data_IF_682361228994
#
_entry.id   IF_682361228994
#
_cell.length_a   1.000
_cell.length_b   1.000
_cell.length_c   1.000
_cell.angle_alpha   90.00
_cell.angle_beta   90.00
_cell.angle_gamma   90.00
#
_symmetry.space_group_name_H-M   'P 1'
#
loop_
_entity.id
_entity.type
_entity.pdbx_description
1 polymer ?
#
# COMPACT_ATOMS: atom_id res chain seq x y z
N UNK A 1 22.92 25.93 9.78
CA UNK A 1 23.91 24.44 9.58
C UNK A 1 22.82 23.91 10.42
N UNK A 2 22.46 22.77 9.76
CA UNK A 2 21.37 21.69 9.88
C UNK A 2 22.36 20.40 10.67
N UNK A 3 22.32 20.25 12.47
CA UNK A 3 22.80 19.55 13.17
C UNK A 3 23.08 18.32 12.39
N UNK A 4 24.20 17.62 12.35
CA UNK A 4 24.25 16.29 11.70
C UNK A 4 23.48 15.23 12.43
N UNK A 5 22.66 14.50 11.91
CA UNK A 5 21.36 13.45 12.35
C UNK A 5 22.83 12.46 13.09
N UNK A 6 24.15 12.31 12.78
CA UNK A 6 25.04 11.47 13.42
C UNK A 6 25.50 11.77 14.80
N UNK A 7 25.49 13.60 14.86
CA UNK A 7 25.91 14.10 16.35
C UNK A 7 24.99 13.65 17.41
N UNK A 8 23.32 13.43 17.03
CA UNK A 8 22.50 12.64 17.92
C UNK A 8 22.37 11.41 18.03
N UNK A 9 22.95 10.33 17.70
CA UNK A 9 22.95 9.29 17.54
C UNK A 9 22.81 9.00 19.06
N UNK A 10 21.76 7.58 19.41
CA UNK A 10 21.61 7.27 20.79
C UNK A 10 23.20 6.69 21.09
N UNK A 11 24.01 6.09 20.58
CA UNK A 11 25.34 5.43 20.90
C UNK A 11 26.27 6.01 21.90
N UNK A 12 26.23 7.77 21.52
CA UNK A 12 26.20 8.99 22.11
C UNK A 12 26.28 9.32 23.74
N UNK A 13 24.89 9.17 24.33
CA UNK A 13 24.52 9.12 24.50
C UNK A 13 24.57 7.74 26.01
N UNK A 14 24.58 8.51 27.02
CA UNK A 14 24.94 7.64 28.61
C UNK A 14 23.76 6.63 28.55
N UNK A 15 23.87 4.92 28.94
CA UNK A 15 23.13 4.25 28.82
C UNK A 15 22.07 4.85 29.98
N UNK A 16 22.56 5.13 30.95
CA UNK A 16 21.39 6.31 32.01
C UNK A 16 20.44 7.04 31.97
N UNK A 17 20.46 7.65 30.69
CA UNK A 17 19.57 8.78 30.22
C UNK A 17 18.69 7.79 29.15
N UNK A 18 19.54 6.86 28.78
CA UNK A 18 18.36 5.90 27.61
C UNK A 18 17.89 5.42 28.11
N UNK A 19 17.94 4.88 29.37
CA UNK A 19 17.20 3.71 30.44
C UNK A 19 15.85 4.72 31.14
N UNK A 20 16.42 5.94 31.80
CA UNK A 20 15.41 6.91 32.28
C UNK A 20 14.38 7.41 31.44
N UNK A 21 14.60 7.43 29.96
CA UNK A 21 13.90 8.32 29.47
C UNK A 21 12.64 6.78 28.88
N UNK A 22 13.15 4.82 28.45
CA UNK A 22 12.38 4.49 28.24
C UNK A 22 11.50 4.00 29.38
N UNK A 23 12.62 4.06 30.93
CA UNK A 23 11.52 4.26 32.26
C UNK A 23 10.31 5.15 32.42
N UNK A 24 10.21 6.25 31.54
CA UNK A 24 8.65 7.20 31.24
C UNK A 24 8.22 6.63 30.61
N UNK A 25 8.46 6.05 28.78
CA UNK A 25 7.70 5.50 28.72
C UNK A 25 7.11 4.14 28.62
N UNK A 26 6.24 4.77 29.95
CA UNK A 26 5.41 3.31 30.50
C UNK A 26 4.42 2.81 29.30
N UNK A 27 3.48 2.04 28.66
CA UNK A 27 2.51 1.83 27.80
C UNK A 27 1.17 2.09 28.71
N UNK A 28 0.90 3.29 27.64
CA UNK A 28 -0.88 3.90 28.03
C UNK A 28 -1.50 2.61 28.60
N UNK A 29 -1.92 3.15 29.96
CA UNK A 29 -2.86 2.26 30.72
C UNK A 29 -4.20 1.90 29.33
N UNK A 30 -4.68 0.72 29.64
CA UNK A 30 -6.02 0.78 28.92
C UNK A 30 -7.26 1.81 29.50
N UNK A 31 -7.43 2.19 28.43
CA UNK A 31 -9.06 3.23 28.84
C UNK A 31 -8.17 4.59 29.15
N UNK A 32 -7.21 5.12 29.17
CA UNK A 32 -6.78 6.16 29.42
C UNK A 32 -7.44 7.63 28.49
N UNK A 33 -8.17 8.01 29.24
CA UNK A 33 -8.74 9.77 29.20
C UNK A 33 -8.09 10.22 27.63
N UNK A 34 -6.73 10.79 27.75
CA UNK A 34 -5.60 11.00 27.06
C UNK A 34 -5.72 10.33 25.70
N UNK A 35 -5.50 8.97 25.54
CA UNK A 35 -5.35 7.89 24.57
C UNK A 35 -7.32 7.59 23.77
N UNK A 36 -8.09 7.91 24.89
CA UNK A 36 -8.90 7.65 23.87
C UNK A 36 -9.47 8.66 23.10
N UNK A 37 -8.74 10.03 23.68
CA UNK A 37 -9.08 11.84 23.15
C UNK A 37 -8.58 11.07 21.43
N UNK A 38 -7.23 10.81 21.59
CA UNK A 38 -6.00 10.93 20.92
C UNK A 38 -6.82 10.11 19.10
N UNK A 39 -7.52 9.21 19.87
CA UNK A 39 -8.42 7.88 18.86
C UNK A 39 -9.67 8.43 18.33
N UNK A 40 -10.24 9.26 19.33
CA UNK A 40 -11.46 10.06 18.71
C UNK A 40 -10.91 10.97 17.40
N UNK A 41 -9.86 11.84 17.73
CA UNK A 41 -9.33 12.93 16.97
C UNK A 41 -8.97 12.24 15.76
N UNK A 42 -8.34 11.16 16.01
CA UNK A 42 -7.43 10.19 14.67
C UNK A 42 -8.98 9.75 13.59
N UNK A 43 -9.41 9.02 14.58
CA UNK A 43 -10.88 8.77 13.88
C UNK A 43 -11.32 9.69 12.60
N UNK A 44 -11.82 10.86 13.55
CA UNK A 44 -12.60 12.34 12.92
C UNK A 44 -11.64 12.34 11.80
N UNK A 45 -10.41 12.59 11.70
CA UNK A 45 -9.87 12.79 10.66
C UNK A 45 -9.75 11.76 9.69
N UNK A 46 -9.83 10.46 9.64
CA UNK A 46 -10.20 9.40 9.31
C UNK A 46 -11.55 9.74 8.34
N UNK A 47 -12.51 10.23 8.78
CA UNK A 47 -13.96 10.38 8.46
C UNK A 47 -14.07 11.56 7.55
N UNK A 48 -12.98 12.46 7.66
CA UNK A 48 -12.74 13.85 6.98
C UNK A 48 -11.74 13.66 5.62
N UNK A 49 -11.15 11.98 5.53
CA UNK A 49 -10.59 11.93 3.72
C UNK A 49 -11.82 11.50 3.23
N UNK A 50 -12.13 12.59 2.19
CA UNK A 50 -12.79 11.80 1.33
C UNK A 50 -11.79 10.90 0.47
N UNK A 51 -12.67 10.05 -0.45
CA UNK A 51 -11.58 8.80 -0.48
C UNK A 51 -11.52 9.69 -2.03
N UNK A 52 -10.10 9.64 -2.09
CA UNK A 52 -9.76 9.89 -3.91
C UNK A 52 -10.80 9.70 -4.49
N UNK A 53 -11.14 9.74 -5.66
CA UNK A 53 -11.88 9.28 -7.04
C UNK A 53 -10.62 8.80 -7.86
N UNK A 54 -10.08 7.87 -7.65
CA UNK A 54 -8.99 7.27 -8.33
C UNK A 54 -9.24 6.21 -9.99
N UNK A 55 -10.51 6.12 -10.23
CA UNK A 55 -11.20 5.71 -11.33
C UNK A 55 -10.71 6.45 -12.83
N UNK A 56 -10.47 7.33 -12.95
CA UNK A 56 -9.72 8.17 -13.70
C UNK A 56 -8.31 8.00 -13.98
N UNK A 57 -7.48 7.38 -13.04
CA UNK A 57 -6.14 6.71 -12.80
C UNK A 57 -6.13 5.75 -13.24
N UNK A 58 -6.88 4.61 -12.84
CA UNK A 58 -7.44 3.61 -12.85
C UNK A 58 -7.61 2.84 -14.24
N UNK A 59 -8.53 3.70 -15.09
CA UNK A 59 -8.76 3.65 -15.94
C UNK A 59 -7.59 3.40 -16.95
N UNK A 60 -7.18 4.96 -17.24
CA UNK A 60 -5.50 4.95 -17.57
C UNK A 60 -4.19 4.01 -17.44
N UNK A 61 -4.33 3.38 -16.31
CA UNK A 61 -3.08 2.11 -15.83
C UNK A 61 -3.49 1.04 -16.61
N UNK A 62 -4.66 0.61 -17.20
CA UNK A 62 -4.86 -0.57 -18.30
C UNK A 62 -4.16 -0.24 -19.27
N UNK A 63 -4.34 1.00 -19.99
CA UNK A 63 -3.96 1.86 -21.29
C UNK A 63 -1.92 1.75 -21.59
N UNK A 64 -1.88 2.63 -20.54
CA UNK A 64 -0.33 2.52 -19.96
C UNK A 64 0.94 1.12 -20.15
N UNK A 65 -0.26 -0.31 -19.56
CA UNK A 65 0.34 -1.57 -19.43
C UNK A 65 0.88 -1.46 -20.40
N UNK A 66 2.32 -2.64 -20.47
CA UNK A 66 3.40 -2.89 -21.55
C UNK A 66 2.27 -3.88 -22.36
N UNK A 67 2.41 -3.98 -23.62
CA UNK A 67 0.96 -4.63 -24.91
C UNK A 67 1.35 -6.33 -24.11
N UNK A 68 2.53 -6.48 -23.64
CA UNK A 68 2.69 -7.66 -23.11
C UNK A 68 2.18 -8.71 -22.23
N UNK A 69 2.20 -7.70 -21.39
CA UNK A 69 1.69 -7.29 -20.30
C UNK A 69 0.01 -8.09 -20.00
N UNK A 70 -0.93 -6.49 -20.88
CA UNK A 70 -2.12 -7.18 -21.23
C UNK A 70 -2.89 -7.86 -21.77
N UNK A 71 -1.55 -8.53 -22.81
CA UNK A 71 -1.77 -9.98 -23.29
C UNK A 71 -1.76 -11.31 -22.23
N UNK A 72 -0.78 -10.95 -21.41
CA UNK A 72 -0.80 -12.18 -20.39
C UNK A 72 -1.73 -12.39 -19.76
N UNK A 73 -1.90 -10.99 -18.72
CA UNK A 73 -3.44 -11.06 -18.49
C UNK A 73 -4.70 -12.08 -18.78
N UNK A 74 -4.95 -10.90 -20.16
CA UNK A 74 -5.84 -12.04 -21.15
C UNK A 74 -6.17 -12.77 -21.28
N UNK A 75 -5.12 -13.46 -21.54
CA UNK A 75 -4.96 -15.29 -21.53
C UNK A 75 -5.15 -16.16 -20.41
N UNK A 76 -4.27 -15.76 -19.53
CA UNK A 76 -4.78 -16.00 -18.16
C UNK A 76 -6.21 -16.23 -17.39
N UNK A 77 -6.93 -15.20 -17.71
CA UNK A 77 -7.65 -14.72 -17.45
C UNK A 77 -9.26 -15.55 -18.40
N UNK A 78 -8.62 -16.28 -19.24
CA UNK A 78 -9.20 -16.89 -20.28
C UNK A 78 -10.08 -16.27 -21.25
N UNK A 79 -9.39 -15.12 -21.74
CA UNK A 79 -10.09 -14.07 -22.86
C UNK A 79 -9.47 -13.89 -24.09
N UNK A 80 -9.58 -13.68 -25.31
CA UNK A 80 -9.36 -13.26 -26.21
C UNK A 80 -8.00 -12.68 -25.94
N UNK A 81 -6.60 -12.90 -26.07
CA UNK A 81 -5.42 -11.83 -26.07
C UNK A 81 -5.59 -10.62 -27.02
N UNK A 82 -6.45 -10.56 -28.87
CA UNK A 82 -6.29 -9.55 -29.18
C UNK A 82 -6.86 -8.20 -28.64
N UNK A 83 -8.00 -8.53 -27.93
CA UNK A 83 -8.48 -7.40 -27.24
C UNK A 83 -7.63 -6.51 -25.93
N UNK A 84 -6.19 -6.38 -26.37
CA UNK A 84 -5.44 -5.85 -25.28
C UNK A 84 -5.55 -4.49 -25.70
N UNK A 85 -5.95 -3.81 -26.74
CA UNK A 85 -5.84 -2.36 -27.03
C UNK A 85 -7.58 -1.88 -26.54
N UNK A 86 -8.48 -3.11 -26.54
CA UNK A 86 -9.92 -2.58 -25.64
C UNK A 86 -9.75 -1.72 -23.92
N UNK A 87 -10.48 -0.53 -24.50
CA UNK A 87 -10.26 -0.12 -22.86
C UNK A 87 -10.82 -0.76 -21.71
N UNK A 88 -10.35 -0.11 -20.58
CA UNK A 88 -10.81 -1.46 -19.55
C UNK A 88 -12.20 -1.36 -19.15
N UNK A 89 -13.25 -0.43 -19.87
CA UNK A 89 -14.83 -0.37 -19.24
C UNK A 89 -15.17 -0.97 -20.60
N UNK A 90 -14.45 -1.37 -21.55
CA UNK A 90 -15.46 -2.27 -22.51
C UNK A 90 -15.37 -3.56 -22.25
N UNK A 91 -15.20 -4.14 -21.08
CA UNK A 91 -15.48 -5.42 -20.36
C UNK A 91 -16.39 -5.16 -19.37
N UNK A 92 -16.96 -6.73 -19.30
CA UNK A 92 -17.84 -6.30 -18.42
C UNK A 92 -17.49 -6.96 -16.74
N UNK A 93 -18.63 -6.74 -15.97
CA UNK A 93 -18.17 -6.38 -14.76
C UNK A 93 -17.20 -7.83 -14.26
N UNK A 94 -18.24 -8.88 -14.71
CA UNK A 94 -17.44 -11.01 -14.87
C UNK A 94 -16.06 -10.80 -15.51
N UNK A 95 -15.94 -9.97 -16.63
CA UNK A 95 -14.98 -10.04 -16.77
C UNK A 95 -13.65 -9.24 -16.27
N UNK A 96 -14.00 -7.87 -15.60
CA UNK A 96 -13.10 -7.71 -14.94
C UNK A 96 -12.48 -8.29 -13.24
N UNK A 97 -13.50 -9.20 -12.78
CA UNK A 97 -13.10 -9.68 -12.01
C UNK A 97 -11.88 -10.57 -12.19
N UNK A 98 -12.49 -11.97 -13.56
CA UNK A 98 -11.01 -12.96 -13.81
C UNK A 98 -10.01 -11.92 -14.01
N UNK A 99 -10.57 -10.64 -14.59
CA UNK A 99 -8.85 -9.76 -15.21
C UNK A 99 -7.92 -9.81 -13.83
N UNK A 100 -9.17 -8.99 -12.29
CA UNK A 100 -8.32 -9.01 -11.41
C UNK A 100 -7.72 -10.11 -10.50
N UNK A 101 -8.38 -11.29 -10.89
CA UNK A 101 -7.70 -12.55 -10.07
C UNK A 101 -6.58 -13.21 -11.08
N UNK A 102 -6.52 -13.24 -12.16
CA UNK A 102 -5.28 -13.31 -13.44
C UNK A 102 -4.36 -12.33 -12.72
N UNK A 103 -4.58 -10.96 -12.63
CA UNK A 103 -3.38 -10.50 -12.18
C UNK A 103 -2.74 -10.70 -10.58
N UNK A 104 -3.41 -11.11 -9.85
CA UNK A 104 -3.39 -10.91 -8.58
C UNK A 104 -2.65 -12.35 -8.62
N UNK A 105 -2.87 -13.56 -9.53
CA UNK A 105 -2.19 -14.84 -9.08
C UNK A 105 -0.61 -14.45 -10.25
N UNK A 106 -0.78 -13.51 -11.27
CA UNK A 106 0.78 -13.23 -11.69
C UNK A 106 1.47 -12.79 -10.86
N UNK A 107 1.02 -11.78 -9.47
CA UNK A 107 2.08 -10.65 -9.22
C UNK A 107 2.25 -11.81 -7.88
N UNK A 108 2.15 -12.89 -7.36
CA UNK A 108 2.07 -13.77 -6.29
C UNK A 108 3.14 -14.43 -7.14
N UNK A 109 3.05 -15.06 -8.34
CA UNK A 109 4.51 -16.11 -8.87
C UNK A 109 5.28 -14.69 -9.31
N UNK A 110 5.71 -13.94 -9.62
CA UNK A 110 6.02 -12.66 -9.57
C UNK A 110 6.84 -12.68 -8.22
N UNK A 111 6.60 -12.88 -7.14
CA UNK A 111 6.66 -12.40 -5.98
C UNK A 111 7.49 -13.77 -4.90
N UNK A 112 7.53 -14.70 -5.91
CA UNK A 112 8.02 -16.17 -5.18
C UNK A 112 9.37 -15.91 -5.94
N UNK A 113 9.26 -15.80 -7.26
CA UNK A 113 10.42 -16.16 -8.35
C UNK A 113 11.23 -15.06 -7.52
N UNK A 114 11.19 -13.54 -7.25
CA UNK A 114 12.19 -12.72 -6.87
C UNK A 114 12.33 -12.79 -5.60
N UNK A 115 11.54 -13.79 -4.23
CA UNK A 115 11.74 -14.20 -3.31
C UNK A 115 12.98 -15.10 -3.21
N UNK A 116 13.25 -16.41 -4.71
CA UNK A 116 13.97 -17.22 -5.02
C UNK A 116 14.99 -17.24 -5.57
N UNK A 117 15.36 -16.11 -5.56
CA UNK A 117 16.79 -15.08 -6.57
C UNK A 117 17.52 -14.77 -5.44
#
# INVERSE_FOLDING_TARGET
MPASLIDNHLSFQPAAEILAARDKDMPTPPGAGHALAAIAEAKAQLRSIKPRNLAPFMAQAWGLSPRGARRSVLIAAGMDADRWESPIHSFTEEERIELRAATSAAIRVYERLLNAI
#
